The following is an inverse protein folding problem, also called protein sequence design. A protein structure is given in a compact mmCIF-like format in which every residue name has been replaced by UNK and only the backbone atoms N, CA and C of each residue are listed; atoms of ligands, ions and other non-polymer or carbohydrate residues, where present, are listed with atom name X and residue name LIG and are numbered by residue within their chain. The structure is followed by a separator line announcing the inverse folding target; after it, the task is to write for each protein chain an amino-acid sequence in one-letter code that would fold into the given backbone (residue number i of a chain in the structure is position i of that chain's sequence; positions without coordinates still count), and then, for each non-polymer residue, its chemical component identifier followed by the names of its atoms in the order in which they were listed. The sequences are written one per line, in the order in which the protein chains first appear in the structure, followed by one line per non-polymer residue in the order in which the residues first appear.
data_IF_628306738541
#
_entry.id   IF_628306738541
#
_cell.length_a   1.000
_cell.length_b   1.000
_cell.length_c   1.000
_cell.angle_alpha   90.00
_cell.angle_beta   90.00
_cell.angle_gamma   90.00
#
_symmetry.space_group_name_H-M   'P 1'
#
loop_
_entity.id
_entity.type
_entity.pdbx_description
1 polymer ?
#
# COMPACT_ATOMS: atom_id res chain seq x y z
N UNK A 1 -26.05 -14.73 -28.63
CA UNK A 1 -25.94 -13.65 -27.99
C UNK A 1 -24.29 -12.96 -28.50
N UNK A 2 -24.33 -11.55 -29.11
CA UNK A 2 -23.54 -10.93 -29.63
C UNK A 2 -22.76 -10.31 -28.68
N UNK A 3 -21.34 -10.34 -29.08
CA UNK A 3 -20.26 -9.54 -28.31
C UNK A 3 -20.91 -7.83 -27.44
N UNK A 4 -21.61 -7.19 -28.24
CA UNK A 4 -22.44 -5.97 -27.76
C UNK A 4 -23.13 -6.21 -26.90
N UNK A 5 -23.69 -7.37 -26.19
CA UNK A 5 -24.45 -7.61 -25.06
C UNK A 5 -24.17 -7.83 -23.98
N UNK A 6 -22.67 -8.78 -24.16
CA UNK A 6 -21.66 -8.92 -23.22
C UNK A 6 -21.16 -7.37 -22.75
N UNK A 7 -20.66 -6.56 -23.40
CA UNK A 7 -20.22 -5.63 -23.01
C UNK A 7 -21.11 -4.60 -22.16
N UNK A 8 -22.75 -4.84 -22.70
CA UNK A 8 -23.56 -4.09 -22.09
C UNK A 8 -23.52 -4.32 -20.82
N UNK A 9 -23.79 -5.46 -20.70
CA UNK A 9 -24.09 -6.10 -19.29
C UNK A 9 -22.77 -5.94 -18.67
N UNK A 10 -21.59 -6.12 -18.63
CA UNK A 10 -20.76 -5.81 -17.86
C UNK A 10 -20.52 -4.32 -17.41
N UNK A 11 -21.17 -3.67 -18.45
CA UNK A 11 -20.93 -1.77 -17.74
C UNK A 11 -21.87 -1.81 -17.02
N UNK A 12 -23.20 -2.79 -17.06
CA UNK A 12 -24.32 -2.27 -16.16
C UNK A 12 -23.64 -2.76 -14.56
N UNK A 13 -22.97 -3.87 -14.81
CA UNK A 13 -22.29 -4.23 -13.62
C UNK A 13 -21.52 -3.49 -12.93
N UNK A 14 -20.42 -3.16 -13.47
CA UNK A 14 -20.03 -1.81 -12.85
C UNK A 14 -20.26 -0.74 -12.48
N UNK A 15 -21.47 -0.46 -12.95
CA UNK A 15 -22.14 0.75 -12.64
C UNK A 15 -23.01 0.72 -11.38
N UNK A 16 -23.38 -0.43 -11.65
CA UNK A 16 -24.57 -0.97 -9.96
C UNK A 16 -23.51 -1.23 -9.12
N UNK A 17 -21.92 -1.83 -9.45
CA UNK A 17 -21.03 -2.56 -8.32
C UNK A 17 -20.81 -0.58 -7.45
N UNK A 18 -20.40 0.52 -8.69
CA UNK A 18 -19.84 1.84 -7.87
C UNK A 18 -21.27 2.90 -7.34
N UNK A 19 -22.49 2.12 -7.70
CA UNK A 19 -23.45 3.12 -7.06
C UNK A 19 -23.88 2.40 -5.76
N UNK A 20 -23.79 0.85 -5.50
CA UNK A 20 -24.02 0.10 -4.32
C UNK A 20 -22.66 0.84 -3.25
N UNK A 21 -21.31 1.01 -3.72
CA UNK A 21 -20.36 1.38 -2.86
C UNK A 21 -20.72 2.66 -2.52
N UNK A 22 -20.60 3.43 -3.45
CA UNK A 22 -21.21 4.88 -2.80
C UNK A 22 -22.57 4.63 -1.76
N UNK A 23 -23.49 4.21 -1.87
CA UNK A 23 -24.81 4.25 -1.15
C UNK A 23 -24.33 3.58 0.26
N UNK A 24 -23.67 2.62 0.43
CA UNK A 24 -22.92 2.30 1.63
C UNK A 24 -21.71 3.02 2.42
N UNK A 25 -21.58 4.08 1.70
CA UNK A 25 -20.34 4.96 2.34
C UNK A 25 -21.44 5.69 2.68
N UNK A 26 -22.18 6.28 2.04
CA UNK A 26 -23.33 7.45 2.48
C UNK A 26 -24.52 6.79 3.80
N UNK A 27 -24.27 5.33 3.93
CA UNK A 27 -25.33 5.01 4.98
C UNK A 27 -24.27 5.05 6.15
N UNK A 28 -22.86 5.00 5.98
CA UNK A 28 -21.77 4.38 6.77
C UNK A 28 -21.08 3.34 7.27
N UNK A 29 -21.93 2.73 6.91
CA UNK A 29 -21.58 1.17 6.14
C UNK A 29 -19.47 0.80 5.65
N UNK A 30 -19.00 1.54 6.59
CA UNK A 30 -17.60 1.03 6.08
C UNK A 30 -17.28 -0.34 6.42
N UNK A 31 -17.56 -1.21 7.27
CA UNK A 31 -17.19 -2.68 7.17
C UNK A 31 -17.67 -2.93 5.79
N UNK A 32 -19.06 -3.03 5.40
CA UNK A 32 -19.18 -3.35 4.56
C UNK A 32 -18.51 -2.83 3.02
N UNK A 33 -18.06 -1.77 3.01
CA UNK A 33 -17.81 -0.85 1.75
C UNK A 33 -16.14 -1.44 1.67
N UNK A 34 -15.30 -1.75 3.20
CA UNK A 34 -13.89 -2.26 2.89
C UNK A 34 -14.18 -3.80 2.71
N UNK A 35 -15.47 -4.43 2.64
CA UNK A 35 -15.15 -5.77 2.55
C UNK A 35 -14.97 -5.67 0.95
N UNK A 36 -16.13 -5.04 0.36
CA UNK A 36 -15.97 -4.68 -1.26
C UNK A 36 -14.58 -4.38 -1.87
N UNK A 37 -13.74 -3.67 -0.73
CA UNK A 37 -12.00 -3.17 -1.58
C UNK A 37 -11.40 -4.49 -1.69
N UNK A 38 -10.22 -5.07 -2.43
CA UNK A 38 -9.49 -5.88 -2.24
C UNK A 38 -8.16 -5.10 -1.01
N UNK A 39 -7.82 -5.68 -0.16
CA UNK A 39 -6.87 -5.65 0.76
C UNK A 39 -6.08 -6.34 0.34
N UNK A 40 -4.54 -5.38 0.28
CA UNK A 40 -3.35 -5.86 -0.15
C UNK A 40 -2.66 -5.95 1.17
N UNK A 41 -2.97 -5.85 2.56
CA UNK A 41 -2.12 -6.50 3.62
C UNK A 41 -1.97 -7.51 4.10
N UNK A 42 -2.38 -8.82 3.87
CA UNK A 42 -2.21 -10.05 3.87
C UNK A 42 -0.95 -10.65 2.96
N UNK A 43 -1.23 -10.30 1.85
CA UNK A 43 -0.24 -10.20 0.81
C UNK A 43 1.30 -10.11 1.01
N UNK A 44 1.00 -8.83 1.11
CA UNK A 44 2.30 -7.69 1.84
C UNK A 44 3.15 -8.02 2.84
N UNK A 45 2.39 -8.84 4.24
CA UNK A 45 2.80 -9.46 4.87
C UNK A 45 3.86 -11.32 4.31
N UNK A 46 2.78 -11.58 3.82
CA UNK A 46 3.34 -12.79 3.41
C UNK A 46 4.87 -13.03 3.00
N UNK A 47 4.88 -12.16 1.95
CA UNK A 47 5.71 -11.00 0.81
C UNK A 47 7.45 -10.55 1.71
N UNK A 48 6.63 -9.62 3.03
CA UNK A 48 7.75 -9.10 3.96
C UNK A 48 8.83 -10.53 4.40
N UNK A 49 7.73 -11.55 5.20
CA UNK A 49 8.39 -12.82 5.28
C UNK A 49 9.32 -13.58 5.12
N UNK A 50 9.16 -13.33 3.47
CA UNK A 50 9.91 -14.26 2.32
C UNK A 50 11.43 -13.08 1.91
N UNK A 51 11.35 -11.56 2.44
CA UNK A 51 11.87 -10.41 2.01
C UNK A 51 13.10 -10.36 3.14
N UNK A 52 12.27 -10.49 4.37
CA UNK A 52 13.43 -10.21 5.52
C UNK A 52 14.13 -11.54 6.37
N UNK A 53 15.22 -11.77 6.81
CA UNK A 53 16.01 -12.21 7.17
C UNK A 53 15.33 -12.94 8.49
N UNK A 54 15.59 -12.19 9.46
CA UNK A 54 14.81 -12.63 10.63
C UNK A 54 13.32 -13.50 10.43
N UNK A 55 12.55 -12.91 9.34
CA UNK A 55 10.92 -13.80 9.52
C UNK A 55 11.02 -15.05 8.28
N UNK A 56 11.93 -15.29 7.60
CA UNK A 56 12.03 -15.96 6.69
C UNK A 56 11.40 -17.45 6.82
N UNK A 57 10.63 -17.47 5.93
CA UNK A 57 9.97 -18.85 5.55
C UNK A 57 10.82 -20.15 5.96
N UNK A 58 12.07 -20.23 6.16
CA UNK A 58 13.22 -21.62 6.00
C UNK A 58 13.27 -21.49 7.87
N UNK A 59 13.60 -20.21 8.68
CA UNK A 59 13.18 -20.25 9.88
C UNK A 59 12.40 -20.88 10.87
N UNK A 60 11.02 -21.72 9.90
CA UNK A 60 9.87 -22.17 10.23
C UNK A 60 9.84 -23.37 10.44
N UNK A 61 10.49 -24.22 9.61
CA UNK A 61 11.01 -25.34 9.06
C UNK A 61 11.30 -26.49 10.52
N UNK A 62 10.10 -27.38 10.82
CA UNK A 62 10.99 -27.68 11.91
C UNK A 62 11.92 -28.45 11.77
N UNK A 63 12.54 -29.49 13.09
CA UNK A 63 13.62 -30.08 13.00
C UNK A 63 13.27 -31.82 12.61
N UNK A 64 14.30 -31.95 12.06
CA UNK A 64 14.81 -33.38 11.50
C UNK A 64 13.98 -34.45 12.78
N UNK A 65 12.89 -35.25 12.57
CA UNK A 65 12.93 -36.36 13.91
C UNK A 65 14.04 -37.56 12.88
N UNK A 66 14.14 -38.09 13.89
CA UNK A 66 15.08 -39.19 13.86
C UNK A 66 14.70 -40.32 14.70
N UNK A 67 14.93 -41.40 13.86
CA UNK A 67 13.78 -43.21 14.20
C UNK A 67 15.08 -44.10 14.50
N UNK A 68 14.54 -45.21 14.87
CA UNK A 68 15.53 -46.13 15.17
C UNK A 68 15.40 -47.66 14.21
N UNK A 69 15.75 -48.34 14.07
CA UNK A 69 15.04 -49.10 13.01
C UNK A 69 14.12 -49.75 13.07
N UNK A 70 13.58 -49.76 13.73
CA UNK A 70 12.30 -50.45 14.18
C UNK A 70 11.11 -49.46 14.53
N UNK A 71 11.60 -48.04 13.74
CA UNK A 71 10.08 -47.06 13.37
C UNK A 71 10.23 -45.84 15.01
N UNK A 72 11.00 -46.46 15.42
CA UNK A 72 10.35 -45.40 16.92
C UNK A 72 11.03 -44.26 17.11
N UNK A 73 10.72 -42.95 17.58
CA UNK A 73 10.96 -42.49 17.39
C UNK A 73 12.10 -41.80 18.27
N UNK A 74 13.48 -41.31 18.11
CA UNK A 74 14.43 -41.37 18.66
C UNK A 74 14.84 -39.77 19.72
N UNK A 75 14.93 -38.81 18.68
CA UNK A 75 15.00 -37.44 18.91
C UNK A 75 15.12 -36.49 17.51
N UNK A 76 14.86 -35.01 18.45
CA UNK A 76 14.69 -34.09 17.35
C UNK A 76 15.98 -34.22 16.71
N UNK A 77 16.88 -33.65 15.50
CA UNK A 77 17.72 -33.04 15.08
C UNK A 77 17.85 -31.93 14.77
N UNK A 78 18.61 -30.94 15.03
CA UNK A 78 18.20 -29.26 14.60
C UNK A 78 19.23 -29.56 12.99
N UNK A 79 18.35 -28.58 12.31
CA UNK A 79 18.15 -28.32 10.78
C UNK A 79 19.25 -26.83 10.68
N UNK A 80 19.69 -27.13 10.18
CA UNK A 80 21.09 -25.79 10.32
C UNK A 80 20.03 -25.02 9.03
N UNK A 81 19.25 -24.07 9.62
CA UNK A 81 18.17 -23.30 8.76
C UNK A 81 19.18 -21.87 8.34
N UNK A 82 19.61 -21.38 6.85
CA UNK A 82 20.24 -20.70 6.36
C UNK A 82 19.35 -19.52 5.56
N UNK A 83 18.46 -18.66 5.98
CA UNK A 83 17.73 -17.84 5.37
C UNK A 83 18.59 -16.96 4.01
N UNK A 84 18.51 -17.36 2.95
CA UNK A 84 18.84 -16.02 1.83
C UNK A 84 17.94 -15.29 1.46
N UNK A 85 17.67 -13.97 1.51
CA UNK A 85 16.65 -13.42 1.19
C UNK A 85 17.37 -12.30 -0.61
N UNK A 86 16.88 -13.84 -1.86
CA UNK A 86 17.02 -13.71 -3.06
C UNK A 86 15.83 -12.53 -3.59
N UNK A 87 14.85 -12.62 -2.88
CA UNK A 87 13.99 -11.13 -3.41
C UNK A 87 14.86 -9.87 -2.85
N UNK A 88 15.02 -9.45 -1.61
CA UNK A 88 15.67 -8.21 -1.28
C UNK A 88 16.72 -7.62 -1.98
N UNK A 89 17.82 -8.74 -2.58
CA UNK A 89 18.45 -8.92 -3.21
C UNK A 89 18.52 -8.19 -4.44
N UNK A 90 17.76 -8.76 -5.09
CA UNK A 90 16.95 -9.00 -6.38
C UNK A 90 16.31 -7.09 -6.54
N UNK A 91 15.89 -6.74 -5.57
CA UNK A 91 14.73 -5.70 -5.59
C UNK A 91 16.34 -4.32 -5.35
N UNK A 92 16.99 -4.66 -4.82
CA UNK A 92 17.84 -3.63 -4.10
C UNK A 92 18.82 -3.51 -5.75
N UNK A 93 19.19 -4.27 -6.11
CA UNK A 93 19.84 -4.04 -7.43
C UNK A 93 18.68 -3.60 -8.71
N UNK A 94 17.46 -3.71 -8.80
CA UNK A 94 16.52 -3.59 -9.80
C UNK A 94 16.45 -1.96 -9.45
N UNK A 95 16.51 -1.63 -8.01
CA UNK A 95 16.52 -0.09 -7.39
C UNK A 95 17.77 0.69 -7.81
N UNK A 96 19.04 0.20 -7.82
CA UNK A 96 20.17 1.02 -8.76
C UNK A 96 20.11 0.74 -9.60
N UNK A 97 19.66 0.36 -10.57
CA UNK A 97 19.56 0.45 -12.16
C UNK A 97 18.56 1.35 -12.27
N UNK A 98 17.29 1.83 -11.71
CA UNK A 98 15.94 2.19 -12.04
C UNK A 98 15.90 3.33 -11.45
N UNK A 99 16.55 3.97 -10.39
CA UNK A 99 16.57 5.51 -9.62
C UNK A 99 18.06 5.52 -8.79
N UNK A 100 18.64 4.73 -9.62
CA UNK A 100 20.32 4.89 -8.79
C UNK A 100 20.53 6.81 -9.35
N UNK A 101 19.93 7.26 -10.22
CA UNK A 101 20.34 8.85 -10.19
C UNK A 101 18.92 9.42 -10.39
N UNK A 102 18.69 10.55 -9.59
CA UNK A 102 17.70 11.41 -9.86
C UNK A 102 16.86 11.59 -10.84
N UNK A 103 16.04 11.81 -11.35
CA UNK A 103 14.89 12.61 -11.83
C UNK A 103 15.47 13.76 -12.49
N UNK A 104 15.69 14.05 -13.46
CA UNK A 104 16.24 15.79 -13.88
C UNK A 104 14.66 15.68 -14.64
N UNK A 105 14.30 17.11 -14.04
CA UNK A 105 13.21 17.94 -14.43
C UNK A 105 14.04 18.61 -15.84
N UNK A 106 13.34 19.55 -17.00
CA UNK A 106 14.15 20.37 -17.48
C UNK A 106 12.51 21.31 -18.00
N UNK A 107 13.08 22.65 -18.17
CA UNK A 107 12.03 23.21 -19.06
C UNK A 107 12.00 23.19 -20.51
N UNK A 108 10.73 23.02 -21.04
CA UNK A 108 10.35 22.99 -22.34
C UNK A 108 10.87 24.33 -22.85
N UNK A 109 10.52 25.59 -22.49
CA UNK A 109 10.30 27.05 -23.13
C UNK A 109 11.91 27.26 -22.47
N UNK A 110 12.32 28.16 -23.23
CA UNK A 110 13.58 29.32 -22.86
C UNK A 110 12.65 30.57 -21.87
N UNK A 111 13.29 30.39 -20.97
CA UNK A 111 12.78 31.44 -20.09
C UNK A 111 12.78 31.20 -18.60
N UNK A 112 12.21 32.56 -17.80
CA UNK A 112 12.31 32.20 -16.53
C UNK A 112 10.64 31.99 -16.42
N UNK A 113 10.39 30.59 -15.95
CA UNK A 113 8.80 30.25 -15.77
C UNK A 113 8.58 29.90 -14.10
N UNK A 114 8.22 30.80 -13.30
CA UNK A 114 7.99 30.89 -11.78
C UNK A 114 7.28 29.56 -11.46
N UNK A 115 6.72 29.41 -12.26
CA UNK A 115 5.89 27.89 -11.57
C UNK A 115 6.46 26.65 -11.76
N UNK A 116 7.67 26.48 -12.78
CA UNK A 116 8.61 25.71 -12.71
C UNK A 116 9.81 25.78 -11.73
N UNK A 117 10.25 26.85 -11.32
CA UNK A 117 10.98 26.91 -10.38
C UNK A 117 10.06 26.88 -8.83
N UNK A 118 8.85 27.46 -8.86
CA UNK A 118 8.10 26.90 -7.15
C UNK A 118 7.89 25.31 -7.48
N UNK A 119 7.88 24.51 -8.50
CA UNK A 119 7.56 23.00 -8.62
C UNK A 119 8.67 22.17 -8.10
N UNK A 120 10.14 22.82 -8.86
CA UNK A 120 11.08 22.34 -8.52
C UNK A 120 11.32 22.54 -6.45
N UNK A 121 11.02 23.82 -6.09
CA UNK A 121 11.46 24.03 -4.70
C UNK A 121 10.33 23.04 -4.11
N UNK A 122 8.72 22.89 -4.39
CA UNK A 122 8.28 21.39 -3.80
C UNK A 122 8.95 20.64 -3.72
N UNK A 123 9.17 19.99 -4.81
CA UNK A 123 9.72 18.49 -5.17
C UNK A 123 11.06 18.52 -4.78
N UNK A 124 12.10 19.62 -4.14
CA UNK A 124 13.23 19.66 -2.95
C UNK A 124 12.56 19.14 -1.43
N UNK A 125 11.58 19.91 -1.58
CA UNK A 125 10.92 19.98 -0.11
C UNK A 125 10.42 18.63 0.35
N UNK A 126 9.45 18.61 -0.47
CA UNK A 126 9.06 16.67 0.11
C UNK A 126 9.81 15.78 -0.22
N UNK A 127 11.38 15.78 -0.69
CA UNK A 127 12.34 14.78 -0.92
C UNK A 127 12.09 14.01 -1.71
N UNK A 128 10.90 14.18 -3.13
CA UNK A 128 10.43 13.39 -3.71
C UNK A 128 11.14 12.06 -4.76
N UNK A 129 12.61 12.44 -4.54
CA UNK A 129 13.14 11.19 -5.31
C UNK A 129 13.68 10.21 -4.11
N UNK A 130 13.70 10.94 -2.58
CA UNK A 130 14.00 9.49 -1.90
C UNK A 130 12.51 8.61 -1.46
N UNK A 131 11.29 9.52 -1.78
CA UNK A 131 10.23 8.75 -1.26
C UNK A 131 9.70 8.11 -2.70
N UNK A 132 9.89 8.51 -3.53
CA UNK A 132 9.51 7.83 -4.87
C UNK A 132 10.58 5.88 -5.09
N UNK A 133 12.00 6.55 -4.65
CA UNK A 133 13.30 4.98 -4.47
C UNK A 133 11.98 4.36 -3.00
N UNK A 134 11.92 4.91 -1.88
CA UNK A 134 10.92 4.15 -0.88
C UNK A 134 9.69 3.22 -1.63
N UNK A 135 9.59 4.14 -2.30
CA UNK A 135 8.12 3.40 -2.90
C UNK A 135 8.27 2.27 -3.60
N UNK A 136 8.84 2.49 -4.56
CA UNK A 136 9.91 1.36 -5.39
C UNK A 136 10.38 0.29 -4.99
N UNK A 137 10.56 0.56 -3.52
CA UNK A 137 11.72 -0.64 -2.65
C UNK A 137 10.18 -1.52 -1.54
N UNK A 138 9.60 -0.83 -1.50
CA UNK A 138 8.32 -1.07 -0.91
C UNK A 138 7.84 -1.75 -1.67
N UNK A 139 7.27 -1.47 -2.56
CA UNK A 139 6.84 -2.56 -3.88
C UNK A 139 7.27 -3.66 -4.24
N UNK A 140 8.59 -3.46 -4.17
CA UNK A 140 9.35 -4.60 -4.73
C UNK A 140 9.67 -5.40 -3.73
N UNK A 141 9.29 -5.47 -2.44
CA UNK A 141 9.32 -6.14 -1.01
C UNK A 141 7.89 -6.55 -0.65
N UNK A 142 6.87 -5.97 -1.03
CA UNK A 142 5.41 -6.13 -0.53
C UNK A 142 4.32 -6.81 -1.68
N UNK A 143 4.88 -6.75 -2.91
CA UNK A 143 4.08 -6.28 -3.95
C UNK A 143 3.04 -5.25 -4.55
N UNK A 144 3.11 -4.19 -3.26
CA UNK A 144 2.25 -3.37 -3.57
C UNK A 144 2.61 -2.12 -2.27
N UNK A 145 2.66 -0.34 -2.97
CA UNK A 145 2.76 0.47 -2.37
C UNK A 145 1.89 1.39 -3.03
N UNK A 146 1.76 2.64 -2.26
CA UNK A 146 1.50 3.91 -2.42
C UNK A 146 2.16 5.13 -2.17
N UNK A 147 2.05 5.86 -3.25
CA UNK A 147 2.42 7.19 -2.57
C UNK A 147 1.13 8.08 -2.71
N UNK A 148 0.80 8.87 -1.70
CA UNK A 148 -0.11 9.76 -1.08
C UNK A 148 -0.02 11.19 -0.96
N UNK A 149 -0.26 11.69 -1.99
CA UNK A 149 -0.39 13.60 -2.14
C UNK A 149 -1.14 14.12 -0.78
N UNK A 150 -0.65 15.40 0.12
CA UNK A 150 -1.80 16.09 0.77
C UNK A 150 -1.32 17.38 0.36
N UNK A 151 -2.26 18.16 0.14
CA UNK A 151 -2.04 19.73 0.26
C UNK A 151 -2.53 20.25 2.00
N UNK A 152 -1.71 20.95 2.32
CA UNK A 152 -1.71 21.58 3.76
C UNK A 152 -1.41 22.70 3.79
N UNK A 153 -2.27 24.11 4.49
CA UNK A 153 -1.51 25.36 4.98
C UNK A 153 -0.74 25.11 6.05
N UNK A 154 0.73 26.41 6.11
CA UNK A 154 1.30 26.16 6.84
C UNK A 154 1.17 27.51 7.73
N UNK A 155 1.63 27.52 9.00
CA UNK A 155 1.57 28.52 9.93
C UNK A 155 1.46 30.04 9.13
N UNK A 156 1.56 30.44 8.03
CA UNK A 156 1.60 31.33 7.52
C UNK A 156 0.52 31.19 6.18
N UNK A 157 -0.30 30.41 6.28
CA UNK A 157 -1.91 30.13 5.71
C UNK A 157 -1.20 30.05 4.06
N UNK A 158 0.36 29.62 4.10
CA UNK A 158 1.13 29.38 2.58
C UNK A 158 0.57 27.93 2.17
N UNK A 159 -0.23 27.54 1.00
CA UNK A 159 -0.33 26.17 0.38
C UNK A 159 1.03 25.54 0.20
N UNK A 160 1.10 24.27 1.09
CA UNK A 160 1.85 23.35 1.16
C UNK A 160 2.04 21.88 0.48
N UNK A 161 2.84 21.22 0.16
CA UNK A 161 2.31 19.81 0.07
C UNK A 161 3.17 18.87 0.44
N UNK A 162 2.99 17.78 0.98
CA UNK A 162 3.23 16.74 2.09
C UNK A 162 2.94 15.05 0.58
N UNK A 163 4.30 14.49 1.46
CA UNK A 163 3.78 13.23 0.70
C UNK A 163 3.88 12.21 1.31
N UNK A 164 3.81 11.19 1.86
CA UNK A 164 3.29 10.16 2.34
C UNK A 164 3.64 8.86 1.69
N UNK A 165 4.21 7.66 1.89
CA UNK A 165 4.81 6.50 1.13
C UNK A 165 4.02 5.50 2.31
N UNK A 166 3.10 4.88 1.43
CA UNK A 166 2.14 4.04 2.45
C UNK A 166 2.52 2.60 1.88
N UNK A 167 2.92 1.78 3.05
CA UNK A 167 3.46 0.52 3.00
C UNK A 167 3.14 -0.33 4.02
N UNK A 168 2.99 -1.59 4.05
CA UNK A 168 2.84 -2.72 5.20
C UNK A 168 3.94 -2.22 6.25
N UNK A 169 5.02 -2.60 6.18
CA UNK A 169 6.04 -1.80 6.77
C UNK A 169 6.07 -0.93 7.54
N UNK A 170 5.35 0.59 7.23
CA UNK A 170 5.17 1.37 7.99
C UNK A 170 3.71 0.93 9.09
N UNK A 171 3.22 -0.28 9.01
CA UNK A 171 1.93 -0.66 9.66
C UNK A 171 0.52 0.39 8.64
N UNK A 172 0.68 0.48 7.61
CA UNK A 172 -0.09 0.83 6.37
C UNK A 172 -0.97 -0.04 5.96
N UNK A 173 -2.28 0.06 5.91
CA UNK A 173 -2.82 -1.10 5.20
C UNK A 173 -3.81 -0.24 3.89
N UNK A 174 -3.28 -1.32 2.88
CA UNK A 174 -3.90 -0.32 1.36
C UNK A 174 -4.94 -1.16 1.01
N UNK A 175 -6.11 -0.70 0.44
CA UNK A 175 -7.10 -1.14 -0.38
C UNK A 175 -7.37 -0.81 -1.26
N UNK A 176 -7.90 -1.56 -2.49
CA UNK A 176 -8.07 -0.90 -3.77
C UNK A 176 -9.52 -1.56 -4.61
N UNK A 177 -10.04 -0.70 -5.32
CA UNK A 177 -10.70 -1.15 -6.31
C UNK A 177 -10.29 -0.80 -8.20
N UNK A 178 -10.67 -1.55 -8.58
CA UNK A 178 -9.99 -1.56 -9.84
C UNK A 178 -11.32 -1.62 -10.93
N UNK A 179 -11.47 -1.40 -12.18
CA UNK A 179 -12.00 -1.55 -13.13
C UNK A 179 -11.54 -2.82 -13.91
N UNK A 180 -12.69 -3.46 -14.73
CA UNK A 180 -11.89 -4.41 -15.74
C UNK A 180 -11.11 -4.41 -16.59
N UNK A 181 -10.73 -3.16 -16.78
CA UNK A 181 -9.08 -2.18 -17.44
C UNK A 181 -8.35 -2.18 -16.21
N UNK A 182 -8.35 -3.09 -14.77
CA UNK A 182 -7.49 -2.36 -13.65
C UNK A 182 -6.84 -1.03 -13.44
N UNK A 183 -8.10 -0.13 -14.13
CA UNK A 183 -7.48 1.38 -13.32
C UNK A 183 -8.25 1.36 -12.25
N UNK A 184 -7.74 1.92 -11.22
CA UNK A 184 -8.33 2.48 -9.76
C UNK A 184 -9.32 3.46 -10.03
N UNK A 185 -10.32 3.20 -9.07
CA UNK A 185 -11.69 3.58 -9.23
C UNK A 185 -12.14 3.85 -8.04
N UNK A 186 -11.48 3.63 -6.58
CA UNK A 186 -11.31 3.62 -5.68
C UNK A 186 -10.22 3.38 -4.71
N UNK A 187 -9.62 3.77 -3.91
CA UNK A 187 -8.58 3.81 -2.70
C UNK A 187 -9.02 3.90 -1.01
N UNK A 188 -8.63 2.92 -0.46
CA UNK A 188 -8.52 3.05 1.30
C UNK A 188 -7.30 3.23 2.09
N UNK A 189 -7.06 4.19 2.66
CA UNK A 189 -5.54 4.06 3.65
C UNK A 189 -6.25 3.81 4.91
N UNK A 190 -5.43 2.47 5.41
CA UNK A 190 -5.64 2.22 6.75
C UNK A 190 -4.57 2.30 8.15
N UNK A 191 -4.74 3.07 9.04
CA UNK A 191 -3.58 3.39 9.45
C UNK A 191 -3.64 3.41 10.98
N UNK A 192 -2.51 3.65 11.91
CA UNK A 192 -2.90 3.60 13.29
C UNK A 192 -2.55 4.92 13.72
N UNK A 193 -3.28 5.57 14.67
CA UNK A 193 -3.37 6.79 15.16
C UNK A 193 -3.24 7.19 16.87
N UNK A 194 -2.52 7.49 17.55
CA UNK A 194 -2.11 7.34 19.32
C UNK A 194 -3.00 8.98 19.22
N UNK A 195 -4.70 9.16 19.75
CA UNK A 195 -5.29 9.88 20.28
C UNK A 195 -4.78 10.21 21.96
N UNK A 196 -5.37 11.49 22.17
CA UNK A 196 -5.15 12.42 22.98
C UNK A 196 -5.71 11.73 24.22
N UNK A 197 -4.79 10.96 25.07
CA UNK A 197 -4.78 10.23 25.96
C UNK A 197 -4.08 8.72 26.24
N UNK A 198 -3.70 8.62 24.78
CA UNK A 198 -2.68 7.49 24.81
C UNK A 198 -3.15 6.31 24.17
N UNK A 199 -4.15 6.51 24.07
CA UNK A 199 -4.93 5.12 23.09
C UNK A 199 -4.94 5.26 21.64
N UNK A 200 -4.25 3.92 21.46
CA UNK A 200 -3.86 3.93 20.10
C UNK A 200 -5.47 3.45 18.90
N UNK A 201 -5.94 4.17 17.76
CA UNK A 201 -7.59 3.77 17.14
C UNK A 201 -6.63 3.76 15.99
N UNK A 202 -7.36 2.80 14.93
CA UNK A 202 -7.85 2.27 13.30
C UNK A 202 -8.31 3.33 12.68
N UNK A 203 -7.74 3.81 12.21
CA UNK A 203 -8.05 4.94 11.45
C UNK A 203 -8.20 4.57 10.01
N UNK A 204 -9.56 4.88 8.84
CA UNK A 204 -9.62 4.92 7.81
C UNK A 204 -10.22 5.53 6.64
N UNK A 205 -8.92 6.23 5.79
CA UNK A 205 -9.55 6.87 4.73
C UNK A 205 -9.99 6.57 3.67
N UNK A 206 -11.36 6.89 3.10
CA UNK A 206 -11.65 6.07 1.75
C UNK A 206 -11.98 7.46 0.86
N UNK A 207 -10.96 7.12 -0.42
CA UNK A 207 -10.87 8.25 -1.35
C UNK A 207 -11.39 7.69 -2.30
N UNK A 208 -13.18 8.43 -2.83
CA UNK A 208 -14.01 7.72 -4.71
C UNK A 208 -12.94 9.48 -5.08
N UNK A 209 -13.68 9.37 -6.32
CA UNK A 209 -13.62 10.19 -7.26
C UNK A 209 -13.93 11.59 -7.23
N UNK A 210 -14.84 11.62 -5.84
CA UNK A 210 -15.55 13.18 -5.63
C UNK A 210 -15.62 13.41 -4.05
N UNK A 211 -15.31 12.35 -3.34
CA UNK A 211 -15.53 12.50 -1.51
C UNK A 211 -14.36 12.15 -1.23
N UNK A 212 -14.01 12.35 0.24
CA UNK A 212 -12.79 11.50 1.19
C UNK A 212 -13.64 11.22 2.37
N UNK A 213 -14.22 10.36 2.33
CA UNK A 213 -14.41 9.46 3.88
C UNK A 213 -14.10 9.36 4.77
N UNK A 214 -13.77 9.95 6.11
CA UNK A 214 -12.79 9.18 6.94
C UNK A 214 -13.60 8.82 8.32
N UNK A 215 -12.88 7.65 8.58
CA UNK A 215 -13.38 6.63 9.82
C UNK A 215 -12.19 6.28 10.87
N UNK A 216 -13.21 6.63 12.30
CA UNK A 216 -12.24 5.62 12.78
C UNK A 216 -13.01 4.80 13.50
N UNK A 217 -12.15 3.31 14.07
CA UNK A 217 -12.79 2.03 14.57
C UNK A 217 -12.81 2.54 16.36
N UNK A 218 -14.81 3.02 16.88
CA UNK A 218 -14.96 2.70 17.66
C UNK A 218 -14.90 1.96 18.76
N UNK A 219 -15.55 1.50 19.75
CA UNK A 219 -15.84 0.58 20.45
C UNK A 219 -16.75 -0.22 20.37
N UNK A 220 -18.04 0.55 19.52
CA UNK A 220 -19.25 -0.29 18.44
C UNK A 220 -19.14 -0.46 17.27
N UNK A 221 -18.05 -0.15 16.50
CA UNK A 221 -18.20 0.12 15.01
C UNK A 221 -17.46 1.01 14.77
N UNK A 222 -17.85 1.86 13.39
CA UNK A 222 -16.97 2.46 12.44
C UNK A 222 -17.53 3.89 13.18
N UNK A 223 -17.06 4.87 13.72
CA UNK A 223 -17.40 6.54 13.70
C UNK A 223 -16.96 7.47 12.69
N UNK A 224 -18.29 7.56 11.60
CA UNK A 224 -17.39 8.59 10.65
C UNK A 224 -18.23 9.93 10.63
#
# INVERSE_FOLDING_TARGET
MGLINVIKNEAKAAVNYQQSFTDLLASKDVTRALSMMHEHSKEATDNLRTYEIATHKVMEIQDRPVYDKKGNFLRFVKRNKIPIPYPKYINEIALVFLYGRPVKWSQLSEGTDYAYDSYKEWMRNIRFDAAVREAKRAAGAEGVSAILYHTYQDAEGKPNLLLNVLCKKNKDDIYTVKDQYKRLKSFAWGYYLTEAGGKTVYHVDIYTPDTIYRAKRGNYGWEV
#
